data_IF_419522293303
#
_entry.id   IF_419522293303
#
_cell.length_a   1.000
_cell.length_b   1.000
_cell.length_c   1.000
_cell.angle_alpha   90.00
_cell.angle_beta   90.00
_cell.angle_gamma   90.00
#
_symmetry.space_group_name_H-M   'P 1'
#
loop_
_entity.id
_entity.type
_entity.pdbx_description
1 polymer ?
#
# COMPACT_ATOMS: atom_id res chain seq x y z
N UNK A 1 20.36 -6.91 7.62
CA UNK A 1 19.38 -7.45 6.28
C UNK A 1 19.14 -6.39 5.65
N UNK A 2 19.24 -6.34 3.61
CA UNK A 2 18.66 -5.58 3.51
C UNK A 2 17.29 -5.53 2.57
N UNK A 3 16.73 -4.46 2.76
CA UNK A 3 15.35 -4.09 2.46
C UNK A 3 15.48 -3.76 0.93
N UNK A 4 13.69 -4.40 0.13
CA UNK A 4 14.00 -3.94 -1.05
C UNK A 4 13.63 -2.98 -1.80
N UNK A 5 13.08 -1.96 -0.22
CA UNK A 5 12.11 -0.55 -0.76
C UNK A 5 12.29 0.07 0.49
N UNK A 6 11.88 1.19 0.66
CA UNK A 6 11.55 2.03 1.77
C UNK A 6 9.68 2.42 1.08
N UNK A 7 9.21 2.84 2.18
CA UNK A 7 7.86 3.14 2.24
C UNK A 7 6.95 4.21 2.71
N UNK A 8 6.61 5.11 1.81
CA UNK A 8 6.08 6.33 2.00
C UNK A 8 4.62 5.46 2.25
N UNK A 9 4.13 6.87 3.19
CA UNK A 9 2.32 6.83 3.51
C UNK A 9 1.95 8.01 2.68
N UNK A 10 0.85 8.78 1.76
CA UNK A 10 0.27 9.67 1.48
C UNK A 10 -0.50 9.84 3.06
N UNK A 11 -1.19 10.91 2.50
CA UNK A 11 -2.46 11.65 3.58
C UNK A 11 -3.38 10.59 3.56
N UNK A 12 -4.00 10.16 3.06
CA UNK A 12 -5.37 8.61 2.61
C UNK A 12 -5.10 7.98 3.51
N UNK A 13 -3.79 7.63 3.06
CA UNK A 13 -3.28 5.87 4.31
C UNK A 13 -3.25 6.51 5.48
N UNK A 14 -2.47 7.22 5.93
CA UNK A 14 -2.43 7.87 7.11
C UNK A 14 -4.30 7.59 8.01
N UNK A 15 -4.82 8.76 7.62
CA UNK A 15 -6.29 8.53 7.87
C UNK A 15 -7.01 7.02 8.24
N UNK A 16 -6.82 6.45 7.12
CA UNK A 16 -6.93 5.33 7.41
C UNK A 16 -6.79 4.48 8.08
N UNK A 17 -5.13 4.41 8.37
CA UNK A 17 -4.31 3.66 9.84
C UNK A 17 -4.98 3.99 10.87
N UNK A 18 -5.24 5.64 11.19
CA UNK A 18 -5.77 6.12 12.45
C UNK A 18 -7.13 5.65 12.50
N UNK A 19 -8.16 5.05 11.36
CA UNK A 19 -9.25 5.21 11.69
C UNK A 19 -9.50 3.61 11.96
N UNK A 20 -8.18 2.44 12.05
CA UNK A 20 -8.45 1.07 12.56
C UNK A 20 -8.27 1.04 13.93
N UNK A 21 -8.50 0.09 14.82
CA UNK A 21 -8.13 -0.30 15.85
C UNK A 21 -6.52 -0.42 15.78
N UNK A 22 -6.22 -0.22 17.26
CA UNK A 22 -4.93 -0.54 17.33
C UNK A 22 -4.32 -2.28 16.96
N UNK A 23 -4.55 -3.22 17.32
CA UNK A 23 -4.08 -4.26 16.84
C UNK A 23 -4.08 -4.28 15.30
N UNK A 24 -5.31 -4.05 14.70
CA UNK A 24 -5.22 -4.03 12.92
C UNK A 24 -4.27 -3.50 12.76
N UNK A 25 -3.99 -2.18 13.32
CA UNK A 25 -3.14 -1.26 12.65
C UNK A 25 -1.64 -1.83 12.81
N UNK A 26 -1.64 -2.22 13.86
CA UNK A 26 -0.11 -2.93 14.18
C UNK A 26 0.20 -4.18 13.06
N UNK A 27 -0.93 -4.79 12.99
CA UNK A 27 -0.80 -5.78 12.35
C UNK A 27 -0.46 -5.72 10.50
N UNK A 28 -1.08 -4.52 10.12
CA UNK A 28 -1.01 -4.07 8.92
C UNK A 28 0.33 -3.92 8.94
N UNK A 29 0.99 -2.41 10.18
CA UNK A 29 2.23 -2.32 9.45
C UNK A 29 3.50 -3.08 9.72
N UNK A 30 3.17 -4.33 10.37
CA UNK A 30 3.89 -5.27 10.27
C UNK A 30 4.12 -6.04 8.99
N UNK A 31 2.98 -6.49 8.40
CA UNK A 31 3.08 -7.36 7.39
C UNK A 31 3.71 -6.04 6.05
N UNK A 32 3.58 -5.02 6.46
CA UNK A 32 4.30 -4.28 5.28
C UNK A 32 5.41 -4.29 5.26
N UNK A 33 6.00 -4.42 6.56
CA UNK A 33 7.83 -4.19 7.05
C UNK A 33 7.76 -5.56 6.90
N UNK A 34 7.79 -6.85 6.66
CA UNK A 34 7.78 -8.15 6.36
C UNK A 34 7.94 -8.07 4.88
N UNK A 35 6.98 -7.12 4.33
CA UNK A 35 7.08 -7.65 2.44
C UNK A 35 8.35 -6.47 1.86
N UNK A 36 8.89 -5.91 2.68
CA UNK A 36 10.14 -5.15 2.27
C UNK A 36 11.57 -6.43 2.37
N UNK A 37 11.22 -7.56 2.92
CA UNK A 37 12.74 -8.32 3.33
C UNK A 37 11.80 -10.02 2.90
N UNK A 38 10.87 -10.09 1.89
CA UNK A 38 10.45 -11.08 1.94
C UNK A 38 9.50 -11.21 0.73
N UNK A 39 10.00 -11.85 -0.54
CA UNK A 39 8.53 -12.11 -1.56
C UNK A 39 7.57 -12.58 -1.39
N UNK A 40 6.35 -12.49 -0.96
CA UNK A 40 5.09 -13.00 -0.64
C UNK A 40 3.70 -12.04 -1.60
N UNK A 41 3.47 -13.03 -2.29
CA UNK A 41 2.64 -12.49 -2.61
C UNK A 41 0.76 -12.61 -1.86
N UNK A 42 0.97 -13.14 -0.66
CA UNK A 42 0.37 -12.95 0.18
C UNK A 42 -0.01 -11.37 0.88
N UNK A 43 1.26 -10.82 0.95
CA UNK A 43 1.86 -9.59 1.64
C UNK A 43 1.57 -8.29 0.90
N UNK A 44 2.33 -8.73 -0.26
CA UNK A 44 2.28 -7.19 -1.27
C UNK A 44 2.44 -8.24 -2.75
N UNK A 45 1.19 -7.64 -3.38
CA UNK A 45 1.98 -7.92 -5.07
C UNK A 45 0.76 -7.05 -6.17
N UNK A 46 1.04 -7.40 -7.71
CA UNK A 46 0.97 -6.11 -8.38
C UNK A 46 -0.63 -6.52 -8.42
N UNK A 47 -1.38 -5.62 -8.70
CA UNK A 47 -2.73 -5.49 -9.22
C UNK A 47 -3.06 -5.35 -10.43
N UNK A 48 -2.96 -4.27 -10.86
CA UNK A 48 -3.59 -3.84 -12.02
C UNK A 48 -2.82 -2.42 -12.85
N UNK A 49 -1.90 -2.34 -13.88
CA UNK A 49 -1.33 -1.32 -14.04
C UNK A 49 0.12 -1.04 -13.17
N UNK A 50 0.35 0.32 -13.00
CA UNK A 50 1.22 0.66 -11.50
C UNK A 50 0.55 0.13 -10.49
N UNK A 51 -0.65 -0.02 -10.07
CA UNK A 51 -0.95 -0.03 -8.87
C UNK A 51 -0.76 -1.48 -8.39
N UNK A 52 0.08 -1.30 -6.80
CA UNK A 52 0.24 -3.09 -6.60
C UNK A 52 -0.40 -2.39 -5.12
N UNK A 53 -0.88 -3.76 -4.34
CA UNK A 53 -1.48 -3.59 -2.88
C UNK A 53 -0.88 -4.32 -2.19
N UNK A 54 -0.49 -4.02 -0.73
CA UNK A 54 -0.77 -4.32 1.02
C UNK A 54 -1.52 -5.05 1.21
N UNK A 55 -1.46 -6.21 1.60
CA UNK A 55 -2.62 -7.29 2.03
C UNK A 55 -2.36 -8.00 3.30
N UNK A 56 -3.52 -7.69 4.53
CA UNK A 56 -3.73 -8.28 5.94
C UNK A 56 -5.04 -8.21 6.25
N UNK A 57 -4.86 -9.83 6.62
CA UNK A 57 -5.92 -10.53 7.09
C UNK A 57 -6.45 -10.22 8.39
N UNK A 58 -6.77 -9.59 9.34
CA UNK A 58 -6.71 -10.04 10.61
C UNK A 58 -8.11 -9.59 11.14
N UNK A 59 -8.12 -10.38 12.33
CA UNK A 59 -9.61 -10.38 13.19
C UNK A 59 -10.79 -10.53 11.98
N UNK A 60 -10.80 -11.35 10.79
CA UNK A 60 -11.72 -11.55 9.75
C UNK A 60 -11.63 -10.24 9.05
N UNK A 61 -11.06 -9.62 9.14
CA UNK A 61 -10.97 -7.98 8.47
C UNK A 61 -10.09 -8.18 7.00
N UNK A 62 -10.53 -8.37 5.53
CA UNK A 62 -9.51 -7.98 4.82
C UNK A 62 -9.03 -6.75 4.49
N UNK A 63 -8.07 -6.52 4.81
CA UNK A 63 -7.07 -4.87 5.01
C UNK A 63 -6.68 -4.74 3.53
N UNK A 64 -6.56 -3.99 2.94
CA UNK A 64 -5.95 -3.75 1.75
C UNK A 64 -5.58 -2.23 1.68
N UNK A 65 -3.90 -1.99 1.27
CA UNK A 65 -4.01 -0.59 1.02
C UNK A 65 -3.16 -0.88 -0.45
N UNK A 66 -3.66 0.01 -1.21
CA UNK A 66 -2.83 0.49 -2.35
C UNK A 66 -1.56 1.37 -2.36
N UNK A 67 -0.95 1.05 -3.71
CA UNK A 67 0.64 1.78 -3.87
C UNK A 67 1.26 1.66 -5.30
N UNK A 68 2.31 2.59 -5.28
CA UNK A 68 2.92 2.40 -6.54
C UNK A 68 4.66 2.46 -6.74
N UNK A 69 5.41 1.83 -6.65
CA UNK A 69 6.79 1.94 -6.93
C UNK A 69 7.44 3.37 -7.30
N UNK A 70 8.01 4.27 -6.73
CA UNK A 70 9.16 4.90 -7.28
C UNK A 70 10.46 4.74 -7.56
N UNK A 71 10.89 4.62 -8.72
CA UNK A 71 12.22 3.86 -8.88
C UNK A 71 12.81 5.33 -9.24
N UNK A 72 12.60 6.77 -9.13
CA UNK A 72 13.67 7.76 -9.81
C UNK A 72 14.77 7.98 -9.14
N UNK A 73 14.90 7.68 -7.64
CA UNK A 73 16.04 7.64 -7.21
C UNK A 73 16.87 6.58 -6.80
N UNK A 74 18.05 7.03 -7.51
CA UNK A 74 18.96 5.58 -7.78
C UNK A 74 19.21 5.29 -6.78
N UNK A 75 19.44 5.58 -5.46
CA UNK A 75 19.80 5.33 -4.37
C UNK A 75 18.83 3.94 -3.29
N UNK A 76 17.58 4.78 -3.99
CA UNK A 76 16.78 4.02 -2.71
C UNK A 76 15.38 4.10 -4.05
N UNK A 77 14.72 2.80 -3.64
CA UNK A 77 13.66 2.28 -4.10
C UNK A 77 12.46 2.43 -2.82
N UNK A 78 11.56 3.36 -3.61
CA UNK A 78 10.15 3.60 -2.45
C UNK A 78 8.95 3.03 -3.06
N UNK A 79 8.26 2.84 -2.01
CA UNK A 79 6.90 2.34 -2.53
C UNK A 79 6.19 3.04 -1.37
N UNK A 80 5.14 3.84 -2.36
CA UNK A 80 4.03 5.02 -1.81
C UNK A 80 2.96 4.56 -2.33
N UNK A 81 2.09 4.12 -0.42
CA UNK A 81 1.21 3.99 -0.40
C UNK A 81 0.19 5.35 -0.54
N UNK A 82 -0.86 4.80 -1.14
CA UNK A 82 -2.34 5.68 -1.89
C UNK A 82 -3.08 5.92 -0.65
N UNK A 83 -3.86 4.64 -0.36
CA UNK A 83 -5.23 5.09 -0.02
C UNK A 83 -5.46 3.85 0.26
N UNK A 84 -6.30 3.17 1.38
CA UNK A 84 -6.38 2.02 2.53
C UNK A 84 -8.46 2.20 2.63
N UNK A 85 -8.46 0.90 2.48
CA UNK A 85 -9.49 0.33 2.82
C UNK A 85 -10.04 -1.10 3.28
N UNK A 86 -11.26 -1.00 3.92
CA UNK A 86 -11.29 -2.76 3.74
C UNK A 86 -12.24 -3.19 2.89
N UNK A 87 -11.98 -4.65 2.65
CA UNK A 87 -12.52 -5.10 1.43
C UNK A 87 -13.46 -5.65 1.83
N UNK A 88 -14.98 -5.76 1.11
CA UNK A 88 -15.78 -6.44 1.99
C UNK A 88 -16.69 -7.51 0.63
N UNK A 89 -16.33 -7.72 -0.57
CA UNK A 89 -16.75 -8.29 -2.02
C UNK A 89 -15.16 -9.35 -2.32
N UNK A 90 -15.65 -10.15 -3.00
CA UNK A 90 -14.43 -10.59 -3.78
C UNK A 90 -13.94 -9.92 -4.75
N UNK A 91 -14.39 -8.93 -5.37
CA UNK A 91 -14.09 -7.81 -6.39
C UNK A 91 -13.32 -6.61 -5.44
N UNK A 92 -12.27 -5.95 -6.27
CA UNK A 92 -11.74 -4.65 -5.99
C UNK A 92 -12.88 -3.59 -6.11
N UNK A 93 -12.61 -3.01 -5.48
CA UNK A 93 -13.57 -1.86 -5.58
C UNK A 93 -12.93 -0.91 -6.80
N UNK A 94 -13.40 -0.52 -7.68
CA UNK A 94 -13.01 0.21 -8.87
C UNK A 94 -12.75 1.85 -8.65
N UNK A 95 -13.62 2.26 -7.64
CA UNK A 95 -13.28 3.85 -7.45
C UNK A 95 -12.08 3.50 -6.31
N UNK A 96 -11.79 2.86 -5.92
CA UNK A 96 -10.35 2.76 -4.87
C UNK A 96 -8.72 2.58 -5.82
N UNK A 97 -9.46 2.04 -7.25
CA UNK A 97 -8.31 1.88 -7.66
C UNK A 97 -7.94 3.00 -8.60
N UNK A 98 -8.88 3.83 -9.55
CA UNK A 98 -8.76 5.03 -9.69
C UNK A 98 -8.53 5.94 -9.13
N UNK A 99 -8.56 6.22 -7.60
CA UNK A 99 -8.03 7.59 -6.91
C UNK A 99 -7.02 6.89 -6.25
N UNK A 100 -5.97 5.62 -6.62
CA UNK A 100 -4.96 4.92 -6.05
C UNK A 100 -4.01 6.00 -7.55
N UNK A 101 -4.63 5.16 -8.46
CA UNK A 101 -4.05 5.91 -9.74
C UNK A 101 -4.27 7.25 -10.31
N UNK A 102 -5.18 8.35 -9.72
CA UNK A 102 -5.03 9.71 -9.84
C UNK A 102 -4.11 10.29 -8.21
N UNK A 103 -3.96 9.36 -7.24
CA UNK A 103 -2.81 10.10 -6.31
C UNK A 103 -1.56 9.64 -7.04
N UNK A 104 -1.35 8.92 -7.71
CA UNK A 104 -0.15 8.06 -8.37
C UNK A 104 0.42 9.30 -9.23
N UNK A 105 -0.31 9.82 -10.02
CA UNK A 105 -0.12 10.78 -11.10
C UNK A 105 0.23 12.30 -10.66
N UNK A 106 -0.56 12.36 -9.59
CA UNK A 106 0.07 13.70 -8.94
C UNK A 106 0.77 13.72 -8.27
N UNK A 107 0.98 12.42 -7.42
CA UNK A 107 2.52 12.52 -7.14
C UNK A 107 3.76 12.72 -8.04
N UNK A 108 3.81 11.82 -8.87
CA UNK A 108 4.93 12.07 -9.79
C UNK A 108 4.96 13.88 -10.52
N UNK A 109 3.60 14.39 -11.05
CA UNK A 109 3.60 15.58 -11.22
C UNK A 109 4.15 16.78 -10.12
N UNK A 110 3.90 16.77 -9.02
CA UNK A 110 4.42 17.05 -7.64
C UNK A 110 5.64 17.22 -7.29
N UNK A 111 6.76 15.92 -8.16
CA UNK A 111 8.06 15.92 -8.14
C UNK A 111 8.76 16.66 -9.14
N UNK A 112 8.18 16.70 -10.13
CA UNK A 112 8.97 18.00 -11.27
C UNK A 112 9.14 18.78 -10.78
#
# INVERSE_FOLDING_TARGET
MKYKFNVEFLEPVIEFLESLDQKSREKVLYNIWKSRSVNDAELFKKLKGEIWEFRTLYNKQYIRLFAFWDKSNKQDTIVVSTNGFLKKTDKTPLSEIEKAEALRVRYFNEKQ
#
